data_IF_271028759049
#
_entry.id   IF_271028759049
#
_cell.length_a   1.000
_cell.length_b   1.000
_cell.length_c   1.000
_cell.angle_alpha   90.00
_cell.angle_beta   90.00
_cell.angle_gamma   90.00
#
_symmetry.space_group_name_H-M   'P 1'
#
loop_
_entity.id
_entity.type
_entity.pdbx_description
1 polymer ?
#
# COMPACT_ATOMS: atom_id res chain seq x y z
N UNK A 1 17.64 -5.44 -16.67
CA UNK A 1 18.88 -4.75 -17.20
C UNK A 1 18.37 -3.70 -18.32
N UNK A 2 18.08 -2.72 -18.18
CA UNK A 2 17.96 -1.52 -19.43
C UNK A 2 19.48 -1.68 -20.21
N UNK A 3 19.44 -0.67 -21.26
CA UNK A 3 20.51 -0.75 -22.67
C UNK A 3 21.87 0.04 -21.86
N UNK A 4 21.52 0.47 -20.72
CA UNK A 4 23.01 2.06 -20.29
C UNK A 4 23.30 1.77 -19.19
N UNK A 5 23.24 -0.16 -18.53
CA UNK A 5 24.05 -0.54 -17.12
C UNK A 5 23.83 0.29 -16.12
N UNK A 6 22.84 0.97 -15.89
CA UNK A 6 22.44 1.92 -14.73
C UNK A 6 21.29 0.40 -14.11
N UNK A 7 21.54 0.32 -13.01
CA UNK A 7 20.67 -0.51 -12.20
C UNK A 7 19.63 0.13 -11.40
N UNK A 8 18.55 0.16 -12.14
CA UNK A 8 17.36 0.87 -11.33
C UNK A 8 16.81 0.03 -10.38
N UNK A 9 17.68 0.00 -9.04
CA UNK A 9 17.13 -0.70 -8.02
C UNK A 9 15.69 -0.28 -6.91
N UNK A 10 15.08 1.01 -8.13
CA UNK A 10 13.27 1.21 -7.44
C UNK A 10 12.84 0.08 -8.13
N UNK A 11 12.83 -0.80 -9.00
CA UNK A 11 12.35 -1.98 -10.00
C UNK A 11 12.91 -3.57 -9.36
N UNK A 12 13.69 -3.24 -8.13
CA UNK A 12 13.57 -4.61 -7.13
C UNK A 12 12.62 -4.73 -6.73
N UNK A 13 11.72 -6.17 -6.89
CA UNK A 13 10.43 -6.45 -5.95
C UNK A 13 11.19 -7.27 -5.72
N UNK A 14 10.23 -7.64 -3.77
CA UNK A 14 10.60 -8.73 -2.64
C UNK A 14 9.54 -9.62 -2.97
N UNK A 15 9.73 -10.76 -3.55
CA UNK A 15 8.74 -11.58 -3.85
C UNK A 15 8.49 -12.70 -2.65
N UNK A 16 7.84 -12.43 -1.54
CA UNK A 16 7.72 -13.13 -0.46
C UNK A 16 6.64 -13.92 -0.04
N UNK A 17 5.93 -14.14 -1.61
CA UNK A 17 4.95 -14.89 -2.21
C UNK A 17 5.14 -16.31 -1.93
N UNK A 18 4.21 -17.56 -1.42
CA UNK A 18 4.24 -18.45 -1.40
C UNK A 18 2.71 -18.85 -2.19
N UNK A 19 2.43 -20.06 -3.12
CA UNK A 19 1.11 -20.23 -3.46
C UNK A 19 0.98 -21.60 -2.61
N UNK A 20 -0.83 -21.87 -2.50
CA UNK A 20 -1.00 -22.82 -1.91
C UNK A 20 -0.19 -24.36 -2.73
N UNK A 21 0.09 -25.84 -1.97
CA UNK A 21 0.83 -26.94 -2.68
C UNK A 21 2.03 -26.80 -3.02
N UNK A 22 2.63 -25.14 -2.30
CA UNK A 22 3.93 -25.17 -3.15
C UNK A 22 4.93 -25.92 -2.33
N UNK A 23 6.28 -26.18 -2.70
CA UNK A 23 7.00 -26.97 -1.88
C UNK A 23 8.01 -25.36 -1.24
N UNK A 24 7.71 -25.76 0.06
CA UNK A 24 8.78 -24.30 0.74
C UNK A 24 9.93 -24.88 1.71
N UNK A 25 9.89 -26.53 2.11
CA UNK A 25 11.55 -26.72 2.34
C UNK A 25 11.61 -28.04 2.26
N UNK A 26 12.98 -28.41 2.41
CA UNK A 26 13.54 -29.93 2.67
C UNK A 26 14.20 -29.61 3.96
N UNK A 27 13.75 -31.15 4.98
CA UNK A 27 14.56 -31.27 5.52
C UNK A 27 15.87 -32.44 4.72
N UNK A 28 16.86 -32.06 5.01
CA UNK A 28 18.06 -33.73 4.91
C UNK A 28 18.16 -34.17 5.46
N UNK A 29 18.44 -35.24 5.91
CA UNK A 29 18.62 -36.22 6.84
C UNK A 29 20.33 -35.93 6.86
N UNK A 30 21.07 -36.17 8.53
CA UNK A 30 22.10 -36.10 9.02
C UNK A 30 23.12 -36.93 8.01
N UNK A 31 24.18 -36.68 7.32
CA UNK A 31 25.21 -37.18 6.61
C UNK A 31 25.77 -37.83 7.58
N UNK A 32 26.45 -38.82 7.50
CA UNK A 32 27.93 -39.17 7.73
C UNK A 32 28.99 -38.71 7.29
N UNK A 33 29.93 -38.25 8.21
CA UNK A 33 30.81 -37.33 7.66
C UNK A 33 32.44 -38.67 6.95
N UNK A 34 32.98 -37.85 6.14
CA UNK A 34 33.78 -38.97 5.64
C UNK A 34 35.24 -38.20 6.77
N UNK A 35 35.63 -39.46 6.94
CA UNK A 35 37.68 -39.47 7.42
C UNK A 35 38.00 -38.90 6.90
N UNK A 36 39.09 -38.22 7.20
CA UNK A 36 40.44 -37.25 6.56
C UNK A 36 41.39 -37.81 6.87
N UNK A 37 42.51 -37.19 5.98
CA UNK A 37 43.85 -37.62 7.13
C UNK A 37 44.92 -36.55 7.08
N UNK A 38 45.73 -36.15 8.36
CA UNK A 38 46.63 -35.28 8.39
C UNK A 38 47.88 -35.49 7.44
N UNK A 39 48.04 -34.13 7.34
CA UNK A 39 50.04 -34.26 6.48
C UNK A 39 50.74 -35.65 6.74
N UNK A 40 50.80 -36.14 8.46
CA UNK A 40 51.40 -37.18 8.53
C UNK A 40 50.92 -38.28 8.40
N UNK A 41 49.72 -38.49 7.39
CA UNK A 41 49.11 -39.63 6.99
C UNK A 41 48.11 -40.72 8.23
N UNK A 42 48.08 -39.89 9.50
CA UNK A 42 47.06 -40.45 10.62
C UNK A 42 45.24 -40.33 10.22
N UNK A 43 44.59 -40.98 10.28
CA UNK A 43 42.99 -40.89 10.50
C UNK A 43 42.64 -39.99 11.02
N UNK A 44 41.94 -38.93 10.62
CA UNK A 44 41.43 -37.72 11.42
C UNK A 44 39.73 -38.04 11.25
N UNK A 45 39.08 -38.48 12.46
CA UNK A 45 38.20 -39.04 12.36
C UNK A 45 36.55 -37.69 12.16
N UNK A 46 36.12 -37.97 11.24
CA UNK A 46 34.67 -36.87 11.26
C UNK A 46 34.27 -36.68 12.11
N UNK A 47 33.20 -36.00 12.20
CA UNK A 47 31.96 -35.66 13.23
C UNK A 47 30.87 -36.03 12.28
N UNK A 48 29.75 -37.12 12.70
CA UNK A 48 28.47 -37.48 12.14
C UNK A 48 27.86 -35.62 11.73
N UNK A 49 26.87 -35.22 10.85
CA UNK A 49 25.65 -34.40 10.63
C UNK A 49 24.87 -34.55 12.31
N UNK A 50 24.93 -33.38 12.92
CA UNK A 50 23.76 -33.19 14.09
C UNK A 50 22.20 -33.26 13.51
N UNK A 51 21.40 -34.53 13.81
CA UNK A 51 20.00 -34.23 13.54
C UNK A 51 19.24 -32.74 13.85
N UNK A 52 18.64 -32.44 12.71
CA UNK A 52 17.84 -31.20 12.60
C UNK A 52 16.30 -31.22 13.23
N UNK A 53 15.70 -31.11 13.89
CA UNK A 53 14.21 -31.27 13.97
C UNK A 53 13.27 -30.19 13.71
N UNK A 54 12.87 -29.81 12.72
CA UNK A 54 11.46 -28.86 12.07
C UNK A 54 10.64 -29.62 11.85
N UNK A 55 9.35 -29.20 12.61
CA UNK A 55 8.14 -29.19 12.44
C UNK A 55 7.60 -28.41 11.49
N UNK A 56 6.03 -29.20 11.10
CA UNK A 56 5.21 -27.88 10.61
C UNK A 56 4.66 -27.58 11.24
N UNK A 57 4.61 -26.11 11.16
CA UNK A 57 3.36 -24.84 11.68
C UNK A 57 2.01 -24.72 11.06
N UNK A 58 1.89 -23.37 11.24
CA UNK A 58 0.11 -23.51 10.92
C UNK A 58 0.77 -23.26 9.23
N UNK A 59 -0.38 -23.67 8.80
CA UNK A 59 -0.50 -23.97 6.74
C UNK A 59 0.21 -24.47 6.34
N UNK A 60 1.19 -25.67 7.13
CA UNK A 60 2.22 -26.27 6.21
C UNK A 60 2.07 -27.74 7.00
N UNK A 61 2.18 -28.49 5.62
CA UNK A 61 2.29 -29.95 5.65
C UNK A 61 3.83 -30.76 5.23
N UNK A 62 4.12 -31.63 6.40
CA UNK A 62 4.87 -32.45 6.29
C UNK A 62 4.85 -33.52 5.98
N UNK A 63 5.33 -34.22 4.52
CA UNK A 63 5.48 -35.59 4.14
C UNK A 63 7.06 -35.92 3.98
N UNK A 64 6.98 -37.27 4.57
CA UNK A 64 8.48 -37.74 4.62
C UNK A 64 8.86 -38.53 2.90
N UNK A 65 9.28 -38.16 2.43
CA UNK A 65 10.13 -38.24 1.04
C UNK A 65 11.43 -39.65 1.40
N UNK A 66 11.55 -39.81 0.44
CA UNK A 66 12.57 -41.03 -0.17
C UNK A 66 14.05 -40.73 0.53
N UNK A 67 14.40 -41.50 1.10
CA UNK A 67 15.83 -41.73 1.58
C UNK A 67 15.89 -40.51 3.01
N UNK A 68 14.55 -40.46 3.92
CA UNK A 68 14.68 -39.98 5.01
C UNK A 68 14.70 -38.21 4.79
N UNK A 69 14.52 -37.69 3.69
CA UNK A 69 14.20 -36.79 3.39
C UNK A 69 13.06 -36.31 3.80
N UNK A 70 12.21 -35.30 4.50
CA UNK A 70 11.05 -34.19 4.70
C UNK A 70 10.84 -33.48 3.77
N UNK A 71 9.84 -33.34 3.21
CA UNK A 71 8.95 -32.26 2.25
C UNK A 71 8.42 -31.12 3.27
N UNK A 72 8.47 -30.07 2.68
CA UNK A 72 7.36 -28.85 3.17
C UNK A 72 6.64 -28.39 2.64
N UNK A 73 4.82 -28.63 1.99
CA UNK A 73 4.18 -27.87 1.57
C UNK A 73 3.70 -26.65 1.99
N UNK A 74 3.02 -25.30 1.48
CA UNK A 74 1.92 -24.55 2.05
C UNK A 74 1.10 -25.71 2.12
N UNK A 75 -0.19 -25.10 2.90
CA UNK A 75 -1.52 -25.36 2.64
C UNK A 75 -2.31 -24.13 2.02
N UNK A 76 -1.61 -22.85 2.48
CA UNK A 76 -2.08 -21.61 1.79
C UNK A 76 -1.44 -21.10 1.28
N UNK A 77 -2.19 -19.88 0.75
CA UNK A 77 -1.09 -18.53 0.14
C UNK A 77 -0.71 -18.30 1.54
N UNK A 78 0.94 -17.41 0.78
CA UNK A 78 1.33 -16.33 1.89
C UNK A 78 2.91 -16.00 2.13
N UNK A 79 3.51 -16.29 3.45
CA UNK A 79 4.94 -15.75 3.31
C UNK A 79 5.90 -17.14 4.03
N UNK A 80 6.50 -17.17 4.28
CA UNK A 80 7.22 -18.14 4.68
C UNK A 80 7.91 -17.56 6.06
N UNK A 81 7.37 -18.41 7.12
CA UNK A 81 8.02 -18.10 8.74
C UNK A 81 9.06 -18.95 9.29
N UNK A 82 10.51 -18.84 8.78
CA UNK A 82 11.12 -19.70 10.09
C UNK A 82 10.90 -19.06 11.20
N UNK A 83 10.36 -19.97 12.21
CA UNK A 83 10.88 -20.27 13.86
C UNK A 83 11.72 -21.10 13.86
N UNK A 84 12.03 -20.90 15.33
CA UNK A 84 13.26 -22.33 15.89
C UNK A 84 12.57 -23.53 15.98
N UNK A 85 13.08 -24.31 15.04
CA UNK A 85 12.38 -25.99 15.45
C UNK A 85 11.30 -25.92 14.30
N UNK A 86 10.62 -24.50 13.64
CA UNK A 86 9.28 -24.86 13.05
C UNK A 86 9.47 -23.99 11.58
N UNK A 87 8.54 -24.52 10.73
CA UNK A 87 8.60 -23.88 9.54
C UNK A 87 6.91 -23.79 9.32
N UNK A 88 6.37 -22.47 9.04
CA UNK A 88 5.15 -21.82 8.94
C UNK A 88 4.70 -21.04 7.40
N UNK A 89 3.55 -21.17 7.17
CA UNK A 89 3.06 -19.94 6.32
C UNK A 89 2.07 -19.12 6.73
N UNK A 90 2.22 -17.87 6.60
CA UNK A 90 1.48 -16.73 7.39
C UNK A 90 1.47 -15.82 6.25
N UNK A 91 -0.29 -14.92 6.57
CA UNK A 91 -1.13 -14.20 5.67
C UNK A 91 -0.26 -12.93 6.10
N UNK A 92 0.80 -12.63 7.21
CA UNK A 92 1.09 -11.67 7.23
C UNK A 92 2.53 -11.20 6.75
N UNK A 93 3.10 -10.23 6.13
CA UNK A 93 4.58 -10.01 6.05
C UNK A 93 5.34 -9.23 6.84
N UNK A 94 6.02 -9.16 7.31
CA UNK A 94 6.89 -8.66 8.69
C UNK A 94 8.00 -7.97 8.03
N UNK A 95 8.11 -6.89 7.95
CA UNK A 95 9.56 -5.83 7.39
C UNK A 95 10.11 -5.46 8.58
N UNK A 96 10.69 -5.78 9.56
CA UNK A 96 11.99 -4.99 10.77
C UNK A 96 12.30 -4.11 10.40
N UNK A 97 12.66 -3.84 9.17
CA UNK A 97 13.23 -1.90 8.84
C UNK A 97 12.49 -0.91 7.62
N UNK A 98 13.01 -0.28 7.64
CA UNK A 98 12.65 0.23 6.57
C UNK A 98 12.17 -0.15 4.85
N UNK A 99 11.24 0.16 4.77
CA UNK A 99 11.56 -0.05 2.72
C UNK A 99 12.68 0.64 2.27
N UNK A 100 13.41 0.70 1.43
CA UNK A 100 14.45 0.99 0.80
C UNK A 100 15.13 0.30 -0.47
N UNK A 101 16.01 0.41 -0.62
CA UNK A 101 17.30 -0.11 -1.20
C UNK A 101 17.52 -1.36 -1.07
N UNK A 102 17.55 -1.98 -0.03
CA UNK A 102 17.84 -3.45 0.58
C UNK A 102 17.00 -4.00 0.08
N UNK A 103 15.55 -3.32 0.60
CA UNK A 103 13.95 -4.33 0.51
C UNK A 103 13.73 -4.10 -0.41
N UNK A 104 13.42 -3.14 -1.82
CA UNK A 104 12.74 -3.05 -2.79
C UNK A 104 11.61 -2.83 -2.80
N UNK A 105 10.63 -2.80 -3.79
CA UNK A 105 9.35 -2.29 -3.52
C UNK A 105 8.66 -4.19 -3.29
N UNK A 106 7.87 -4.20 -2.63
CA UNK A 106 6.81 -4.77 -2.01
C UNK A 106 5.81 -5.35 -2.39
N UNK A 107 5.13 -6.79 -2.50
CA UNK A 107 3.60 -7.29 -3.41
C UNK A 107 3.00 -8.72 -2.12
N UNK A 108 2.49 -8.26 -1.55
CA UNK A 108 2.18 -9.03 -0.82
C UNK A 108 0.31 -9.44 -1.16
N UNK A 109 0.39 -10.79 -1.30
CA UNK A 109 -1.38 -11.30 -0.51
C UNK A 109 -1.83 -11.44 0.22
N UNK A 110 -1.89 -10.65 0.98
CA UNK A 110 -2.41 -10.55 2.59
C UNK A 110 -1.80 -9.54 3.39
N UNK A 111 -1.53 -9.42 4.62
CA UNK A 111 -1.53 -8.39 5.46
C UNK A 111 0.57 -7.65 4.87
N UNK A 112 0.52 -6.97 5.23
CA UNK A 112 1.98 -5.92 5.26
C UNK A 112 2.08 -5.36 6.54
N UNK A 113 3.36 -5.70 7.39
CA UNK A 113 3.55 -4.82 8.76
C UNK A 113 4.45 -4.71 8.50
N UNK A 114 4.78 -2.90 8.19
CA UNK A 114 6.32 -2.32 8.34
C UNK A 114 6.82 -1.50 9.58
N UNK A 115 8.06 -2.09 10.37
CA UNK A 115 8.42 -1.72 11.61
C UNK A 115 9.40 -0.24 11.29
N UNK A 116 9.51 -0.24 10.38
CA UNK A 116 10.14 1.10 9.69
C UNK A 116 9.51 2.35 8.83
N UNK A 117 10.03 2.51 8.23
CA UNK A 117 9.22 3.67 7.45
C UNK A 117 9.52 3.26 5.53
N UNK A 118 8.52 3.94 5.00
CA UNK A 118 8.41 3.92 3.27
C UNK A 118 9.42 4.95 2.95
N UNK A 119 10.69 4.66 2.53
CA UNK A 119 11.20 5.36 1.62
C UNK A 119 11.33 6.26 0.40
N UNK A 120 11.62 7.11 -0.33
CA UNK A 120 11.59 7.99 -1.53
C UNK A 120 10.93 6.71 -2.76
N UNK A 121 9.97 7.51 -3.52
CA UNK A 121 9.75 6.52 -4.51
C UNK A 121 9.55 5.10 -4.49
N UNK A 122 9.30 4.25 -3.37
CA UNK A 122 9.44 2.71 -2.91
C UNK A 122 7.31 2.74 -3.29
N UNK A 123 7.28 1.51 -3.59
CA UNK A 123 5.62 1.29 -4.23
C UNK A 123 5.40 0.04 -2.74
N UNK A 124 4.29 -0.30 -2.24
CA UNK A 124 3.94 -1.43 -1.07
C UNK A 124 2.57 -1.44 -1.69
N UNK A 125 2.51 -2.61 -2.08
CA UNK A 125 1.15 -3.21 -2.35
C UNK A 125 0.87 -4.57 -1.76
N UNK A 126 -0.69 -3.95 -1.21
CA UNK A 126 -1.27 -5.62 -0.19
C UNK A 126 -2.96 -5.86 -0.83
N UNK A 127 -3.07 -7.07 -0.86
CA UNK A 127 -4.08 -7.51 -0.41
C UNK A 127 -5.25 -7.07 0.84
N UNK A 128 -4.42 -7.64 2.07
CA UNK A 128 -5.18 -6.79 2.86
C UNK A 128 -4.49 -5.55 3.93
N UNK A 129 -4.43 -5.38 4.51
CA UNK A 129 -4.22 -4.43 5.71
C UNK A 129 -2.68 -3.99 5.40
N UNK A 130 -2.75 -2.64 5.16
CA UNK A 130 -0.51 -2.33 5.53
C UNK A 130 -0.72 -1.55 6.99
N UNK A 131 0.31 -1.70 7.99
CA UNK A 131 0.82 -0.96 8.99
C UNK A 131 1.96 -0.60 8.91
N UNK A 132 2.44 0.61 8.54
CA UNK A 132 3.81 1.32 9.19
C UNK A 132 3.86 2.22 10.44
N UNK A 133 4.30 1.88 10.87
CA UNK A 133 5.17 2.64 12.46
C UNK A 133 5.66 3.83 12.20
N UNK A 134 6.63 3.57 10.88
CA UNK A 134 7.29 5.18 10.73
C UNK A 134 6.48 5.98 9.90
N UNK A 135 6.86 6.37 8.63
CA UNK A 135 6.36 7.71 8.15
C UNK A 135 6.77 6.85 7.05
N UNK A 136 5.76 7.84 5.30
CA UNK A 136 6.08 7.72 4.33
C UNK A 136 6.64 8.68 3.69
N UNK A 137 8.17 8.52 3.08
CA UNK A 137 8.40 9.63 2.04
C UNK A 137 8.02 9.70 0.99
N UNK A 138 8.40 11.20 0.02
CA UNK A 138 8.17 11.70 -1.45
C UNK A 138 8.25 10.69 -1.91
N UNK A 139 7.11 10.42 -2.86
CA UNK A 139 6.71 9.93 -4.07
C UNK A 139 6.49 8.63 -4.13
N UNK A 140 6.12 8.34 -2.30
CA UNK A 140 6.11 6.29 -2.43
C UNK A 140 4.97 6.50 -3.03
N UNK A 141 4.24 4.52 -3.37
CA UNK A 141 3.01 4.66 -3.84
C UNK A 141 2.81 3.50 -2.62
N UNK A 142 1.47 3.44 -2.00
CA UNK A 142 1.25 3.05 -0.97
C UNK A 142 -0.64 2.52 -1.22
N UNK A 143 -0.90 0.70 -2.01
CA UNK A 143 -2.01 0.30 -2.34
C UNK A 143 -2.80 -1.04 -1.19
N UNK A 144 -3.51 -0.74 -0.59
CA UNK A 144 -4.38 -1.59 0.74
C UNK A 144 -5.51 -1.81 -0.27
N UNK A 145 -5.79 -3.24 0.16
CA UNK A 145 -6.97 -4.28 -0.38
C UNK A 145 -8.22 -3.56 1.33
N UNK A 146 -7.41 -3.29 2.27
CA UNK A 146 -8.25 -3.41 2.77
C UNK A 146 -7.74 -1.88 3.88
N UNK A 147 -7.43 -1.68 5.09
CA UNK A 147 -7.21 -0.52 5.60
C UNK A 147 -5.61 -0.46 5.82
N UNK A 148 -5.70 0.95 6.21
CA UNK A 148 -3.82 1.87 6.10
C UNK A 148 -3.88 2.42 7.45
N UNK A 149 -2.98 1.93 8.33
CA UNK A 149 -2.72 2.55 9.52
C UNK A 149 -0.95 3.09 9.24
N UNK A 150 -0.88 4.23 9.51
CA UNK A 150 0.21 4.78 9.63
C UNK A 150 1.09 5.79 11.12
N UNK A 151 1.92 5.21 11.47
CA UNK A 151 2.40 5.61 13.12
C UNK A 151 2.73 7.03 13.02
N UNK A 152 3.15 7.26 12.11
CA UNK A 152 3.98 9.04 12.08
C UNK A 152 2.92 9.95 11.33
N UNK A 153 3.44 10.24 10.03
CA UNK A 153 3.28 10.94 9.03
C UNK A 153 3.27 10.47 7.47
N UNK A 154 2.54 10.97 6.63
CA UNK A 154 2.83 10.87 4.83
C UNK A 154 2.97 12.27 4.65
N UNK A 155 4.39 12.32 3.91
CA UNK A 155 4.84 13.13 3.59
C UNK A 155 5.75 13.44 1.90
N UNK A 156 5.20 14.47 1.24
CA UNK A 156 6.07 14.66 -0.04
C UNK A 156 5.13 14.68 -1.08
N UNK A 157 5.93 15.39 -2.16
CA UNK A 157 5.01 15.53 -3.91
C UNK A 157 5.15 14.25 -3.91
N UNK A 158 3.91 13.94 -5.03
CA UNK A 158 3.39 12.76 -5.66
C UNK A 158 3.22 11.05 -4.94
N UNK A 159 3.54 11.72 -3.42
CA UNK A 159 2.88 10.64 -2.79
C UNK A 159 1.63 10.26 -2.64
N UNK A 160 1.16 8.60 -2.41
CA UNK A 160 0.11 8.52 -3.14
C UNK A 160 -0.30 7.32 -1.97
N UNK A 161 -1.27 7.45 -0.98
CA UNK A 161 -1.93 6.47 -0.44
C UNK A 161 -3.25 6.20 -0.93
N UNK A 162 -3.65 5.04 -1.08
CA UNK A 162 -5.12 4.14 -1.58
C UNK A 162 -5.44 2.78 -0.64
N UNK A 163 -6.24 3.07 0.01
CA UNK A 163 -6.69 1.97 0.70
C UNK A 163 -8.33 1.88 0.58
N UNK A 164 -8.96 0.54 0.15
CA UNK A 164 -10.51 0.37 0.33
C UNK A 164 -11.00 0.41 1.07
N UNK A 165 -10.57 0.15 2.67
CA UNK A 165 -11.15 0.60 3.78
C UNK A 165 -10.35 1.91 4.41
N UNK A 166 -10.37 2.19 5.76
CA UNK A 166 -10.07 3.23 6.28
C UNK A 166 -8.95 3.56 6.24
N UNK A 167 -8.66 4.85 6.40
CA UNK A 167 -6.69 5.86 6.79
C UNK A 167 -6.61 6.34 7.70
N UNK A 168 -5.78 5.79 8.80
CA UNK A 168 -4.97 6.26 10.43
C UNK A 168 -3.83 6.73 10.12
N UNK A 169 -3.77 8.03 10.16
CA UNK A 169 -2.31 8.45 10.08
C UNK A 169 -2.03 10.05 11.02
N UNK A 170 -0.88 9.92 11.73
CA UNK A 170 -0.76 10.73 12.34
C UNK A 170 -0.63 12.23 11.94
N UNK A 171 -0.55 12.55 10.60
CA UNK A 171 -0.13 13.69 9.59
C UNK A 171 -0.20 13.58 8.31
N UNK A 172 -0.23 14.29 7.74
CA UNK A 172 -0.42 14.16 6.43
C UNK A 172 0.00 15.60 5.38
N UNK A 173 0.94 15.93 4.64
CA UNK A 173 2.27 16.88 4.09
C UNK A 173 1.92 16.75 2.51
N UNK A 174 1.41 17.42 1.79
CA UNK A 174 2.14 17.54 0.52
C UNK A 174 1.73 15.73 -0.59
N UNK A 175 0.84 15.48 0.16
CA UNK A 175 0.07 13.88 -0.25
C UNK A 175 -1.27 13.77 -0.63
N UNK A 176 -1.36 12.81 -1.50
CA UNK A 176 -2.73 12.65 -2.14
C UNK A 176 -3.32 11.00 -1.11
N UNK A 177 -4.21 11.42 -0.56
CA UNK A 177 -4.66 9.35 0.34
C UNK A 177 -6.28 9.43 -0.25
N UNK A 178 -6.20 8.54 -0.53
CA UNK A 178 -7.71 7.56 -1.03
C UNK A 178 -8.14 7.13 -0.20
N UNK A 179 -9.44 6.94 0.47
CA UNK A 179 -10.58 5.69 1.38
C UNK A 179 -11.52 5.45 0.77
N UNK A 180 -11.84 4.13 0.47
CA UNK A 180 -13.19 4.00 0.67
C UNK A 180 -13.94 3.97 2.00
N UNK A 181 -13.30 4.10 3.00
CA UNK A 181 -14.08 4.47 4.48
C UNK A 181 -13.21 5.52 5.08
N UNK A 182 -13.27 5.94 6.06
CA UNK A 182 -12.55 7.14 6.80
C UNK A 182 -11.41 7.04 6.69
N UNK A 183 -11.11 8.51 6.54
CA UNK A 183 -9.63 9.26 6.87
C UNK A 183 -9.57 9.88 8.23
N UNK A 184 -8.71 9.41 8.85
CA UNK A 184 -8.43 10.04 10.65
C UNK A 184 -6.91 10.24 10.30
N UNK A 185 -6.99 11.99 10.98
CA UNK A 185 -5.82 12.15 10.97
C UNK A 185 -5.78 12.95 12.74
N UNK A 186 -4.26 12.10 13.13
CA UNK A 186 -3.94 12.77 14.50
C UNK A 186 -3.97 13.90 15.06
N UNK A 187 -3.40 14.84 13.94
CA UNK A 187 -2.69 16.19 13.95
C UNK A 187 -2.81 17.20 13.20
N UNK A 188 -2.64 16.98 11.99
CA UNK A 188 -3.05 17.99 10.34
C UNK A 188 -2.91 17.71 9.33
N UNK A 189 -3.30 18.43 8.35
CA UNK A 189 -3.02 18.02 6.97
C UNK A 189 -2.87 19.15 6.63
N UNK A 190 -1.54 19.47 5.07
CA UNK A 190 -1.47 20.36 4.66
C UNK A 190 -1.22 20.17 3.25
N UNK A 191 -1.40 21.23 2.51
CA UNK A 191 -1.45 21.05 1.05
C UNK A 191 -1.56 19.67 0.60
N UNK A 192 -2.38 18.71 1.35
CA UNK A 192 -2.52 17.57 0.62
C UNK A 192 -4.17 17.17 -0.24
N UNK A 193 -4.45 15.90 -1.14
CA UNK A 193 -5.79 15.65 -1.72
C UNK A 193 -6.58 14.62 -1.00
N UNK A 194 -7.20 14.77 -0.22
CA UNK A 194 -7.95 13.82 0.48
C UNK A 194 -8.94 13.35 0.12
N UNK A 195 -9.79 12.52 -0.53
CA UNK A 195 -10.64 11.86 -0.85
C UNK A 195 -11.18 10.61 0.28
N UNK A 196 -12.29 10.47 0.54
CA UNK A 196 -13.28 9.49 1.31
C UNK A 196 -14.35 9.07 1.03
N UNK A 197 -14.69 7.81 0.72
CA UNK A 197 -16.08 7.67 0.95
C UNK A 197 -16.52 7.47 2.45
N UNK A 198 -15.94 7.09 3.83
CA UNK A 198 -16.07 7.69 5.06
C UNK A 198 -15.80 8.79 5.59
N UNK A 199 -15.57 9.34 6.80
CA UNK A 199 -15.29 10.69 7.01
C UNK A 199 -14.17 11.03 7.29
N UNK A 200 -13.56 12.59 6.96
CA UNK A 200 -12.82 12.90 7.08
C UNK A 200 -12.18 13.24 8.17
N UNK A 201 -11.77 13.11 9.24
CA UNK A 201 -11.40 13.72 10.77
C UNK A 201 -10.41 14.00 11.21
N UNK A 202 -10.07 15.24 12.11
CA UNK A 202 -8.89 15.46 12.54
C UNK A 202 -8.89 15.89 13.61
N UNK A 203 -8.29 14.89 14.47
CA UNK A 203 -8.42 15.20 16.15
C UNK A 203 -7.48 15.91 16.46
N UNK A 204 -7.88 16.93 17.33
CA UNK A 204 -6.91 17.88 18.64
C UNK A 204 -6.18 17.24 19.00
N UNK A 205 -4.74 17.39 18.33
CA UNK A 205 -3.67 16.94 19.28
C UNK A 205 -3.00 18.37 19.78
N UNK A 206 -1.46 18.46 20.14
CA UNK A 206 -0.92 19.67 20.88
C UNK A 206 -0.32 20.10 20.08
N UNK A 207 -0.27 21.52 20.02
CA UNK A 207 0.34 22.12 19.06
C UNK A 207 -0.42 23.11 18.09
N UNK A 208 0.31 24.55 17.74
CA UNK A 208 -0.42 25.57 16.77
C UNK A 208 -1.20 25.58 16.00
N UNK A 209 -0.55 23.83 15.03
CA UNK A 209 -1.07 23.55 13.53
C UNK A 209 -2.06 22.24 13.97
N UNK A 210 -2.15 21.94 15.25
CA UNK A 210 -3.49 20.98 15.47
C UNK A 210 -4.83 21.21 15.24
N UNK A 211 -5.57 20.01 14.87
CA UNK A 211 -6.69 20.00 14.76
C UNK A 211 -7.34 20.44 12.91
N UNK A 212 -6.24 20.96 12.20
CA UNK A 212 -6.03 22.00 10.99
C UNK A 212 -6.43 21.05 9.73
N UNK A 213 -6.88 21.43 8.66
CA UNK A 213 -6.69 21.44 7.12
C UNK A 213 -6.21 22.43 6.72
N UNK A 214 -5.13 22.30 6.10
CA UNK A 214 -4.55 23.95 5.59
C UNK A 214 -4.16 23.82 4.09
N UNK A 215 -4.80 24.05 3.37
CA UNK A 215 -4.41 24.58 1.80
C UNK A 215 -4.71 22.65 1.21
N UNK A 216 -4.98 22.70 0.08
CA UNK A 216 -5.30 21.40 -0.94
C UNK A 216 -7.02 21.12 -0.79
N UNK A 217 -6.94 19.84 -1.48
CA UNK A 217 -8.33 19.77 -1.47
C UNK A 217 -9.01 18.41 -0.93
N UNK A 218 -10.02 17.98 -0.01
CA UNK A 218 -10.51 17.77 0.68
C UNK A 218 -12.16 17.03 0.06
N UNK A 219 -12.16 16.06 -0.44
CA UNK A 219 -13.64 15.39 -1.03
C UNK A 219 -14.05 14.13 0.38
N UNK A 220 -15.17 14.22 0.38
CA UNK A 220 -15.84 13.62 1.00
C UNK A 220 -17.67 13.60 0.63
N UNK A 221 -18.21 12.08 0.89
CA UNK A 221 -19.75 11.83 0.54
C UNK A 221 -20.24 12.28 2.25
N UNK A 222 -20.28 12.20 3.02
CA UNK A 222 -21.04 12.25 4.42
C UNK A 222 -20.57 12.90 5.43
N UNK A 223 -19.23 13.56 5.62
CA UNK A 223 -18.97 14.99 6.59
C UNK A 223 -17.13 14.70 6.54
N UNK A 224 -17.37 16.29 6.79
CA UNK A 224 -15.75 16.86 7.47
C UNK A 224 -15.84 17.40 8.83
N UNK A 225 -14.89 17.01 9.41
CA UNK A 225 -15.11 16.97 11.00
C UNK A 225 -13.32 17.57 11.27
N UNK A 226 -13.24 18.84 11.68
CA UNK A 226 -12.21 19.55 12.00
C UNK A 226 -12.29 20.38 12.99
N UNK A 227 -11.26 21.45 13.51
CA UNK A 227 -11.29 22.17 14.47
C UNK A 227 -10.99 23.40 13.65
N UNK A 228 -10.03 23.76 12.84
CA UNK A 228 -9.43 25.03 11.75
C UNK A 228 -9.37 24.65 10.64
N UNK A 229 -9.96 25.43 9.79
CA UNK A 229 -10.46 25.52 8.08
C UNK A 229 -8.98 26.56 7.36
N UNK A 230 -8.05 25.84 6.66
CA UNK A 230 -7.30 26.74 6.25
C UNK A 230 -6.24 26.99 7.51
N UNK A 231 -5.41 27.85 6.92
CA UNK A 231 -4.36 28.68 7.54
C UNK A 231 -3.62 30.09 6.93
N UNK A 232 -2.94 30.25 7.79
CA UNK A 232 -2.35 31.78 7.74
C UNK A 232 -1.58 32.14 6.35
N UNK A 233 -1.44 30.87 5.60
CA UNK A 233 -0.05 30.89 5.11
C UNK A 233 -0.31 30.98 3.37
N UNK A 234 -1.88 31.62 3.67
CA UNK A 234 -3.03 31.87 2.10
C UNK A 234 -3.03 30.73 1.13
N UNK A 235 -2.58 29.32 1.51
CA UNK A 235 -3.01 28.34 0.67
C UNK A 235 -4.48 27.93 0.63
N UNK A 236 -5.21 28.00 -0.70
CA UNK A 236 -6.74 27.81 -0.62
C UNK A 236 -7.04 26.31 -0.43
N UNK A 237 -8.13 26.47 0.55
CA UNK A 237 -8.11 25.07 1.03
C UNK A 237 -9.52 24.79 0.36
N UNK A 238 -9.82 23.95 -0.61
CA UNK A 238 -11.39 23.47 -0.73
C UNK A 238 -12.08 22.37 -0.20
N UNK A 239 -12.84 22.54 0.57
CA UNK A 239 -13.55 21.49 1.39
C UNK A 239 -15.16 21.55 0.88
N UNK A 240 -15.29 20.03 0.09
CA UNK A 240 -16.68 19.29 -0.60
C UNK A 240 -17.05 18.31 -0.01
N UNK A 241 -18.09 18.51 0.32
CA UNK A 241 -19.00 17.36 1.55
C UNK A 241 -20.22 16.85 0.21
N UNK A 242 -20.89 16.36 0.47
CA UNK A 242 -21.83 15.61 -0.35
C UNK A 242 -21.79 15.36 -1.50
N UNK A 243 -20.89 15.15 -2.18
CA UNK A 243 -20.87 14.55 -4.14
C UNK A 243 -19.67 14.03 -3.96
N UNK A 244 -19.70 12.45 -4.23
CA UNK A 244 -18.19 11.82 -5.22
C UNK A 244 -17.52 13.26 -6.28
N UNK A 245 -16.30 12.96 -5.88
CA UNK A 245 -15.18 13.43 -7.44
C UNK A 245 -15.86 13.04 -8.92
N UNK A 246 -15.94 12.14 -9.19
CA UNK A 246 -15.95 11.78 -10.12
C UNK A 246 -18.04 11.84 -10.85
N UNK A 247 -18.49 11.75 -9.79
CA UNK A 247 -19.88 12.42 -10.12
C UNK A 247 -19.91 13.84 -10.90
N UNK A 248 -19.18 14.87 -9.63
CA UNK A 248 -18.89 15.98 -9.89
C UNK A 248 -18.44 16.78 -11.01
N UNK A 249 -17.06 15.50 -11.61
CA UNK A 249 -16.71 16.35 -13.08
C UNK A 249 -17.51 15.44 -13.69
N UNK A 250 -18.47 14.97 -14.05
CA UNK A 250 -19.01 14.34 -15.03
C UNK A 250 -20.18 15.76 -14.99
N UNK A 251 -20.78 15.70 -13.85
CA UNK A 251 -22.41 16.90 -13.72
C UNK A 251 -21.33 18.25 -14.87
N UNK A 252 -20.01 18.46 -14.36
CA UNK A 252 -19.31 19.61 -14.78
C UNK A 252 -19.11 19.59 -16.10
N UNK A 253 -19.07 18.44 -16.92
CA UNK A 253 -18.69 17.78 -18.25
C UNK A 253 -19.68 18.01 -18.85
N UNK A 254 -20.76 17.44 -18.26
CA UNK A 254 -22.25 17.39 -18.80
C UNK A 254 -22.97 18.90 -19.17
N UNK A 255 -22.26 19.90 -17.99
CA UNK A 255 -23.09 21.14 -17.99
C UNK A 255 -22.30 21.99 -18.83
N UNK A 256 -21.35 21.92 -19.33
CA UNK A 256 -20.30 22.54 -20.04
C UNK A 256 -20.67 21.91 -21.79
N UNK A 257 -20.85 20.56 -21.95
CA UNK A 257 -21.44 19.79 -23.37
C UNK A 257 -23.27 20.46 -23.55
N UNK A 258 -23.90 20.98 -22.32
CA UNK A 258 -25.18 21.36 -22.35
C UNK A 258 -25.04 23.37 -23.02
N UNK A 259 -24.07 23.25 -22.07
CA UNK A 259 -23.78 25.25 -22.89
C UNK A 259 -22.94 25.50 -24.74
N UNK A 260 -22.57 24.36 -24.53
CA UNK A 260 -22.43 24.26 -25.94
C UNK A 260 -22.91 24.17 -27.09
N UNK A 261 -23.90 23.18 -26.49
CA UNK A 261 -24.82 23.03 -27.33
C UNK A 261 -25.89 24.14 -28.04
N UNK A 262 -26.40 24.64 -25.99
CA UNK A 262 -27.14 25.75 -26.31
C UNK A 262 -27.00 27.34 -27.20
N UNK A 263 -25.34 27.04 -26.86
CA UNK A 263 -24.64 28.14 -27.77
C UNK A 263 -25.17 28.06 -29.71
N UNK A 264 -24.91 26.44 -29.92
CA UNK A 264 -25.27 25.69 -31.17
C UNK A 264 -26.69 26.43 -32.00
N UNK A 265 -27.46 25.99 -31.17
CA UNK A 265 -28.64 25.70 -30.76
C UNK A 265 -29.05 27.30 -31.58
N UNK A 266 -29.31 27.98 -30.58
CA UNK A 266 -28.70 29.79 -30.64
C UNK A 266 -28.15 30.13 -31.54
N UNK A 267 -27.07 29.81 -32.36
CA UNK A 267 -26.54 30.15 -33.04
C UNK A 267 -26.97 29.97 -34.90
N UNK A 268 -27.66 28.92 -34.88
CA UNK A 268 -28.61 28.06 -35.90
C UNK A 268 -30.12 28.43 -35.94
N UNK A 269 -30.95 29.08 -34.68
CA UNK A 269 -32.03 29.43 -34.48
C UNK A 269 -31.89 30.95 -35.24
N UNK A 270 -30.87 31.53 -34.83
CA UNK A 270 -30.55 33.18 -35.85
C UNK A 270 -30.14 32.89 -36.91
N UNK A 271 -29.61 31.65 -37.10
CA UNK A 271 -29.41 31.88 -38.98
C UNK A 271 -30.18 31.29 -40.05
N UNK A 272 -31.87 31.12 -39.20
CA UNK A 272 -32.76 30.78 -39.98
C UNK A 272 -34.00 32.07 -38.94
N UNK A 273 -33.73 32.96 -38.74
CA UNK A 273 -34.18 33.80 -38.24
C UNK A 273 -35.48 33.35 -37.24
N UNK A 274 -35.77 31.69 -37.25
CA UNK A 274 -36.32 31.48 -36.14
C UNK A 274 -36.51 31.54 -34.57
N UNK A 275 -37.30 32.16 -33.85
CA UNK A 275 -37.50 32.97 -32.49
C UNK A 275 -37.64 32.07 -31.54
N UNK A 276 -38.50 30.30 -32.00
CA UNK A 276 -38.65 29.88 -31.04
C UNK A 276 -38.56 28.26 -31.89
N UNK A 277 -38.12 27.11 -31.46
CA UNK A 277 -38.33 25.71 -32.01
C UNK A 277 -39.30 24.95 -31.10
N UNK A 278 -40.83 25.22 -31.78
CA UNK A 278 -42.26 24.66 -31.07
C UNK A 278 -41.70 23.11 -31.53
N UNK A 279 -41.47 21.87 -30.11
CA UNK A 279 -40.99 20.39 -30.97
C UNK A 279 -42.32 20.05 -30.44
N UNK A 280 -43.80 20.05 -30.11
CA UNK A 280 -44.63 19.55 -30.40
C UNK A 280 -45.35 19.91 -31.46
N UNK A 281 -44.96 20.17 -32.59
CA UNK A 281 -45.42 20.35 -34.07
C UNK A 281 -45.12 19.14 -35.02
N UNK A 282 -43.83 19.25 -34.94
CA UNK A 282 -43.34 17.50 -35.62
C UNK A 282 -43.53 16.76 -34.96
#
# INVERSE_FOLDING_TARGET
>A
MTAEGIIDLTKASYDANVEECSEIARLMPPTDGADGRDLMGNRVSARAGRPLEVKAGSNVRAEDGVHGVTHFYAETDGAIKSIPGEIAVVDTLVIDSDVGFDTGNLKFNGEIVIKGSVGQGFTVEATGNVLVFGSIDAGATMVAGGNVVIGHGIGGRRTRVVARGEVRVGYIEEARVRAGGDILIGSHSAQAILHADGVIGVKRGEGPKSGGIGGGEVWRLAGIQMQVAGSNAHNMTNLTAGMDPAGAKKLDLLNRKLEESNKLILRHLSRFQLQKLDVAAI
#
